data_IF_707923923647
#
_entry.id   IF_707923923647
#
_cell.length_a   1.000
_cell.length_b   1.000
_cell.length_c   1.000
_cell.angle_alpha   90.00
_cell.angle_beta   90.00
_cell.angle_gamma   90.00
#
_symmetry.space_group_name_H-M   'P 1'
#
loop_
_entity.id
_entity.type
_entity.pdbx_description
1 polymer ?
#
# COMPACT_ATOMS: atom_id res chain seq x y z
N UNK A 1 6.08 -8.15 39.88
CA UNK A 1 6.75 -8.63 39.04
C UNK A 1 6.17 -8.28 37.79
N UNK A 2 5.81 -7.42 36.90
CA UNK A 2 4.61 -7.16 36.11
C UNK A 2 4.96 -8.18 34.58
N UNK A 3 4.06 -9.17 34.27
CA UNK A 3 4.16 -10.09 32.96
C UNK A 3 4.98 -8.76 31.61
N UNK A 4 5.77 -9.56 31.27
CA UNK A 4 6.13 -8.35 29.83
C UNK A 4 4.67 -8.09 29.03
N UNK A 5 4.46 -7.07 29.09
CA UNK A 5 3.19 -6.92 27.56
C UNK A 5 3.76 -7.16 26.26
N UNK A 6 3.16 -8.61 25.82
CA UNK A 6 3.31 -9.06 24.54
C UNK A 6 2.95 -7.98 23.83
N UNK A 7 3.96 -7.43 23.00
CA UNK A 7 3.63 -6.16 21.79
C UNK A 7 2.95 -7.58 21.19
N UNK A 8 1.57 -7.19 20.50
CA UNK A 8 0.73 -7.92 19.54
C UNK A 8 1.68 -7.26 18.44
N UNK A 9 2.01 -7.92 17.99
CA UNK A 9 2.37 -8.28 16.16
C UNK A 9 1.39 -7.80 15.65
N UNK A 10 1.46 -6.79 15.31
CA UNK A 10 0.05 -6.43 14.05
C UNK A 10 0.66 -6.93 12.39
N UNK A 11 0.02 -8.28 12.19
CA UNK A 11 -0.07 -9.05 11.42
C UNK A 11 -1.00 -8.23 9.84
N UNK A 12 -1.95 -7.85 10.02
CA UNK A 12 -3.09 -7.13 8.93
C UNK A 12 -3.30 -5.53 9.84
N UNK A 13 -3.60 -4.82 8.48
CA UNK A 13 -4.09 -3.02 8.75
C UNK A 13 -4.97 -3.05 7.61
N UNK A 14 -6.01 -2.63 7.78
CA UNK A 14 -7.22 -2.28 7.32
C UNK A 14 -6.83 -1.27 6.52
N UNK A 15 -7.25 -0.82 4.91
CA UNK A 15 -7.12 0.29 3.73
C UNK A 15 -7.32 1.27 4.36
N UNK A 16 -8.95 1.13 5.02
CA UNK A 16 -9.18 2.77 5.72
C UNK A 16 -8.11 2.97 7.05
N UNK A 17 -7.35 2.28 7.24
CA UNK A 17 -6.47 2.93 8.59
C UNK A 17 -5.25 3.23 7.74
N UNK A 18 -4.79 3.06 6.67
CA UNK A 18 -3.62 3.14 5.69
C UNK A 18 -4.05 4.99 5.44
N UNK A 19 -5.12 5.19 4.90
CA UNK A 19 -5.73 6.25 4.46
C UNK A 19 -5.57 7.10 5.19
N UNK A 20 -6.22 7.12 5.97
CA UNK A 20 -6.70 7.84 7.38
C UNK A 20 -5.10 8.52 8.14
N UNK A 21 -3.97 6.87 8.19
CA UNK A 21 -2.67 7.59 8.77
C UNK A 21 -1.72 8.05 7.51
N UNK A 22 -2.41 7.92 6.69
CA UNK A 22 -1.37 8.75 5.11
C UNK A 22 -1.83 10.07 4.87
N UNK A 23 -3.05 10.15 5.13
CA UNK A 23 -3.67 11.31 4.58
C UNK A 23 -3.92 11.69 3.36
N UNK A 24 -3.98 11.02 2.34
CA UNK A 24 -3.13 10.45 1.22
C UNK A 24 -3.78 9.50 -0.09
N UNK A 25 -4.18 9.73 -0.78
CA UNK A 25 -4.96 8.65 -1.50
C UNK A 25 -3.83 7.39 -2.29
N UNK A 26 -4.25 6.34 -1.94
CA UNK A 26 -3.28 5.26 -3.08
C UNK A 26 -3.17 5.53 -4.03
N UNK A 27 -1.80 5.49 -4.56
CA UNK A 27 -0.91 5.21 -6.31
C UNK A 27 -1.82 4.13 -6.78
N UNK A 28 -1.60 4.50 -7.89
CA UNK A 28 -2.16 3.56 -9.33
C UNK A 28 -1.58 2.07 -9.16
N UNK A 29 -0.54 1.99 -8.17
CA UNK A 29 0.27 0.91 -8.55
C UNK A 29 0.00 -0.09 -7.03
N UNK A 30 -0.12 1.15 -6.08
CA UNK A 30 -1.16 0.51 -4.89
C UNK A 30 -2.56 -0.12 -5.34
N UNK A 31 -3.43 0.27 -6.07
CA UNK A 31 -4.44 -0.13 -6.64
C UNK A 31 -4.52 -1.31 -7.32
N UNK A 32 -3.32 -1.67 -8.48
CA UNK A 32 -2.88 -2.71 -8.89
C UNK A 32 -3.27 -3.80 -8.31
N UNK A 33 -1.79 -3.60 -7.09
CA UNK A 33 -1.39 -4.91 -6.34
C UNK A 33 -2.69 -4.70 -5.43
N UNK A 34 -3.55 -4.22 -4.89
CA UNK A 34 -4.72 -4.59 -4.19
C UNK A 34 -5.62 -4.71 -4.48
N UNK A 35 -5.93 -4.71 -6.30
CA UNK A 35 -7.14 -5.52 -6.94
C UNK A 35 -6.23 -6.80 -7.41
N UNK A 36 -5.37 -7.47 -7.61
CA UNK A 36 -4.74 -8.57 -8.14
C UNK A 36 -5.17 -9.34 -6.78
N UNK A 37 -4.69 -8.74 -5.38
CA UNK A 37 -4.60 -9.80 -4.46
C UNK A 37 -6.01 -10.06 -4.32
N UNK A 38 -6.74 -8.98 -3.90
CA UNK A 38 -8.03 -9.31 -3.81
C UNK A 38 -8.82 -10.28 -4.91
N UNK A 39 -8.49 -10.04 -6.18
CA UNK A 39 -8.89 -10.74 -6.85
C UNK A 39 -8.54 -12.20 -6.74
N UNK A 40 -7.09 -12.40 -6.56
CA UNK A 40 -6.91 -13.59 -6.47
C UNK A 40 -6.95 -14.09 -4.93
N UNK A 41 -7.43 -13.89 -4.10
CA UNK A 41 -8.18 -14.38 -2.95
C UNK A 41 -9.48 -14.56 -3.11
N UNK A 42 -10.16 -14.52 -4.07
CA UNK A 42 -11.70 -14.05 -4.66
C UNK A 42 -11.98 -15.46 -5.86
N UNK A 43 -10.63 -15.74 -6.11
CA UNK A 43 -10.54 -17.18 -6.71
C UNK A 43 -10.00 -18.46 -6.31
N UNK A 44 -9.55 -18.01 -5.24
CA UNK A 44 -8.99 -19.09 -4.02
C UNK A 44 -10.32 -19.56 -2.99
N UNK A 45 -11.22 -18.60 -3.16
CA UNK A 45 -12.37 -18.44 -2.33
C UNK A 45 -13.37 -19.35 -3.15
N UNK A 46 -13.47 -19.00 -4.86
CA UNK A 46 -13.74 -19.93 -5.45
C UNK A 46 -13.59 -21.72 -5.02
N UNK A 47 -12.57 -21.83 -5.36
CA UNK A 47 -11.72 -23.43 -5.22
C UNK A 47 -12.69 -23.74 -4.28
N UNK A 48 -12.65 -23.47 -2.97
CA UNK A 48 -12.90 -24.24 -1.82
C UNK A 48 -14.10 -23.83 -0.98
N UNK A 49 -15.01 -23.14 -1.74
CA UNK A 49 -16.39 -23.25 -1.02
C UNK A 49 -17.58 -23.91 -1.99
N UNK A 50 -18.35 -24.75 -0.52
CA UNK A 50 -19.61 -24.82 -1.13
C UNK A 50 -20.96 -24.15 -1.09
N UNK A 51 -21.73 -23.91 -1.85
CA UNK A 51 -22.07 -23.32 -2.09
C UNK A 51 -23.65 -22.53 -1.74
N UNK A 52 -23.37 -21.54 -0.42
CA UNK A 52 -25.00 -21.02 0.75
C UNK A 52 -24.92 -19.43 0.53
N UNK A 53 -24.05 -19.27 0.27
CA UNK A 53 -24.01 -17.99 0.02
C UNK A 53 -25.35 -16.62 -0.64
N UNK A 54 -26.08 -16.52 -0.23
CA UNK A 54 -26.99 -15.32 -0.85
C UNK A 54 -26.66 -14.34 -0.42
N UNK A 55 -26.64 -13.29 -1.54
CA UNK A 55 -26.28 -11.90 -0.94
C UNK A 55 -24.83 -11.49 -0.69
N UNK A 56 -24.26 -11.18 -1.23
CA UNK A 56 -23.42 -10.42 -0.28
C UNK A 56 -22.12 -9.52 -0.57
N UNK A 57 -21.41 -8.65 0.43
CA UNK A 57 -20.82 -7.59 -0.11
C UNK A 57 -19.76 -7.10 1.16
N UNK A 58 -19.09 -5.99 0.40
CA UNK A 58 -17.19 -5.93 0.78
C UNK A 58 -17.93 -4.28 1.61
N UNK A 59 -18.10 -4.01 2.58
CA UNK A 59 -18.30 -2.53 3.31
C UNK A 59 -17.04 -1.41 3.50
N UNK A 60 -17.07 -0.83 2.33
CA UNK A 60 -15.90 0.00 2.27
C UNK A 60 -14.42 -0.31 2.05
N UNK A 61 -13.73 0.34 2.06
CA UNK A 61 -12.16 0.56 2.78
C UNK A 61 -12.19 -0.04 3.83
N UNK A 62 -12.85 -0.06 5.33
CA UNK A 62 -12.79 -0.60 6.36
C UNK A 62 -12.43 -2.07 6.26
N UNK A 63 -12.75 -2.99 5.15
CA UNK A 63 -13.28 -4.57 4.78
C UNK A 63 -12.53 -5.00 3.92
N UNK A 64 -11.30 -4.11 3.39
CA UNK A 64 -10.26 -4.57 2.67
C UNK A 64 -9.13 -4.41 3.97
N UNK A 65 -8.05 -5.77 3.80
CA UNK A 65 -6.98 -6.03 4.43
C UNK A 65 -5.60 -6.42 4.11
N UNK A 66 -4.53 -5.44 4.14
CA UNK A 66 -2.84 -5.92 3.86
C UNK A 66 -2.11 -6.79 4.83
N UNK A 67 -2.10 -7.54 4.66
CA UNK A 67 -0.88 -8.37 5.52
C UNK A 67 0.48 -8.10 5.32
N UNK A 68 1.22 -8.40 6.60
CA UNK A 68 2.32 -7.79 6.32
C UNK A 68 3.43 -9.21 5.66
N UNK A 69 2.51 -10.24 5.34
CA UNK A 69 3.44 -11.73 4.03
C UNK A 69 3.08 -10.21 2.82
N UNK A 70 2.63 -9.19 2.23
CA UNK A 70 2.08 -8.39 1.30
C UNK A 70 0.70 -9.42 0.64
N UNK A 71 -0.29 -10.12 1.13
CA UNK A 71 -0.94 -10.69 0.50
C UNK A 71 -2.23 -9.50 1.05
N UNK A 72 -3.23 -9.67 0.40
CA UNK A 72 -4.46 -8.74 0.67
C UNK A 72 -5.39 -10.04 1.12
N UNK A 73 -6.88 -9.28 1.43
CA UNK A 73 -7.98 -9.86 1.84
C UNK A 73 -8.77 -9.22 2.13
N UNK A 74 -10.26 -9.70 2.09
CA UNK A 74 -11.33 -8.75 2.67
C UNK A 74 -12.44 -9.51 3.40
N UNK A 75 -13.06 -8.15 3.89
CA UNK A 75 -14.29 -9.02 4.63
C UNK A 75 -15.56 -9.05 4.29
N UNK A 76 -16.56 -9.91 4.26
CA UNK A 76 -17.78 -10.54 3.37
C UNK A 76 -18.70 -10.15 4.23
N UNK A 77 -19.84 -9.78 3.95
CA UNK A 77 -21.11 -9.40 4.67
C UNK A 77 -22.19 -10.15 4.05
N UNK A 78 -23.19 -10.34 4.83
CA UNK A 78 -24.59 -10.90 3.92
C UNK A 78 -25.39 -9.85 4.41
N UNK A 79 -26.50 -9.44 3.20
CA UNK A 79 -27.54 -8.65 3.87
C UNK A 79 -28.49 -9.65 3.88
N UNK A 80 -28.95 -9.48 5.60
CA UNK A 80 -29.97 -10.12 5.61
C UNK A 80 -31.35 -9.46 5.74
N UNK A 81 -32.57 -10.05 4.70
CA UNK A 81 -33.68 -9.81 4.25
C UNK A 81 -34.13 -9.54 6.09
N UNK A 82 -35.24 -9.01 6.04
CA UNK A 82 -35.83 -8.90 7.26
C UNK A 82 -36.52 -10.22 7.15
N UNK A 83 -36.37 -11.13 8.52
CA UNK A 83 -37.91 -11.59 8.83
C UNK A 83 -36.66 -11.75 10.20
N UNK A 84 -37.71 -12.19 11.47
CA UNK A 84 -37.51 -12.56 12.40
C UNK A 84 -37.90 -13.91 12.52
N UNK A 85 -36.90 -15.20 12.69
CA UNK A 85 -37.01 -16.52 13.75
C UNK A 85 -35.92 -16.91 13.70
N UNK A 86 -35.47 -17.71 14.77
CA UNK A 86 -34.73 -18.95 15.15
C UNK A 86 -34.59 -20.08 14.55
N UNK A 87 -33.29 -20.22 14.47
CA UNK A 87 -33.49 -22.30 15.04
C UNK A 87 -33.41 -23.05 13.08
N UNK A 88 -32.03 -23.55 12.71
CA UNK A 88 -31.63 -24.47 12.42
C UNK A 88 -31.20 -25.12 10.82
N UNK A 89 -29.80 -25.73 10.77
CA UNK A 89 -29.34 -25.83 9.68
C UNK A 89 -29.31 -25.66 8.68
N UNK A 90 -28.26 -25.55 7.77
CA UNK A 90 -28.32 -25.42 6.48
C UNK A 90 -28.94 -26.39 5.17
N UNK A 91 -30.00 -26.43 4.40
CA UNK A 91 -30.42 -27.14 3.59
C UNK A 91 -29.97 -26.67 2.12
N UNK A 92 -29.57 -27.66 1.60
CA UNK A 92 -28.57 -27.17 0.08
C UNK A 92 -29.79 -27.56 -0.89
N UNK A 93 -29.69 -26.38 -2.06
CA UNK A 93 -29.82 -26.22 -3.39
C UNK A 93 -29.15 -25.92 -4.14
N UNK A 94 -28.54 -26.13 -4.59
CA UNK A 94 -28.12 -26.37 -5.82
C UNK A 94 -28.23 -25.35 -7.15
N UNK A 95 -27.92 -24.28 -7.39
CA UNK A 95 -27.94 -23.40 -8.63
C UNK A 95 -26.73 -22.51 -8.81
N UNK A 96 -26.84 -22.28 -10.02
CA UNK A 96 -25.32 -21.70 -10.67
C UNK A 96 -25.35 -20.42 -10.01
N UNK A 97 -24.82 -20.04 -8.78
CA UNK A 97 -24.78 -18.92 -8.46
C UNK A 97 -23.39 -18.25 -7.81
N UNK A 98 -22.61 -19.17 -8.35
CA UNK A 98 -21.01 -19.26 -7.63
C UNK A 98 -20.41 -17.84 -8.81
N UNK A 99 -20.32 -17.72 -10.29
CA UNK A 99 -20.14 -16.55 -10.51
C UNK A 99 -21.04 -15.48 -10.59
N UNK A 100 -22.32 -15.26 -10.29
CA UNK A 100 -22.74 -13.93 -10.12
C UNK A 100 -22.34 -13.38 -8.73
N UNK A 101 -21.89 -14.02 -7.61
CA UNK A 101 -21.44 -13.98 -6.42
C UNK A 101 -19.59 -12.90 -6.68
N UNK A 102 -19.29 -13.84 -7.28
CA UNK A 102 -17.87 -12.88 -7.56
C UNK A 102 -17.99 -11.87 -8.53
N UNK A 103 -18.69 -11.61 -9.58
CA UNK A 103 -18.96 -10.54 -10.41
C UNK A 103 -19.63 -8.73 -9.31
N UNK A 104 -20.64 -9.67 -8.13
CA UNK A 104 -21.09 -8.64 -7.28
C UNK A 104 -20.16 -8.39 -7.14
N UNK A 105 -19.32 -9.09 -5.82
CA UNK A 105 -18.25 -8.74 -5.35
C UNK A 105 -16.76 -7.97 -5.94
N UNK A 106 -16.36 -8.35 -7.29
CA UNK A 106 -15.79 -7.50 -8.13
C UNK A 106 -16.05 -6.15 -8.11
N UNK A 107 -17.39 -5.80 -8.56
CA UNK A 107 -18.23 -4.67 -8.32
C UNK A 107 -18.12 -3.36 -7.21
N UNK A 108 -17.91 -4.20 -5.99
CA UNK A 108 -17.81 -3.56 -4.75
C UNK A 108 -16.27 -3.20 -4.39
N UNK A 109 -15.73 -4.36 -5.05
CA UNK A 109 -14.19 -4.11 -4.93
C UNK A 109 -13.49 -2.80 -5.79
N UNK A 110 -14.24 -2.76 -7.14
CA UNK A 110 -14.25 -1.51 -8.16
C UNK A 110 -14.37 -0.04 -6.95
N UNK A 111 -15.33 -0.05 -6.71
CA UNK A 111 -16.14 1.06 -5.87
C UNK A 111 -14.79 0.97 -4.87
N UNK A 112 -14.69 0.39 -4.09
CA UNK A 112 -13.96 0.88 -2.69
C UNK A 112 -12.44 1.07 -3.19
N UNK A 113 -11.92 0.33 -4.09
CA UNK A 113 -10.39 0.86 -5.39
C UNK A 113 -10.60 2.11 -5.66
N UNK A 114 -11.48 2.54 -6.07
CA UNK A 114 -12.25 4.00 -6.26
C UNK A 114 -12.24 4.86 -5.29
N UNK A 115 -12.70 4.62 -4.38
CA UNK A 115 -12.91 5.69 -3.17
C UNK A 115 -11.41 6.12 -2.73
N UNK A 116 -10.37 4.22 -2.76
CA UNK A 116 -9.46 4.89 -2.45
C UNK A 116 -8.14 5.95 -3.02
N UNK A 117 -8.68 5.57 -4.13
CA UNK A 117 -8.19 6.63 -5.15
C UNK A 117 -8.41 7.76 -4.86
N UNK A 118 -9.95 8.36 -4.66
CA UNK A 118 -10.66 9.41 -4.78
C UNK A 118 -10.23 10.03 -3.41
N UNK A 119 -9.70 9.66 -2.40
CA UNK A 119 -9.31 9.74 -0.84
C UNK A 119 -9.12 11.30 -0.80
N UNK A 120 -9.85 12.25 -0.08
CA UNK A 120 -8.88 13.33 -0.20
C UNK A 120 -9.24 14.12 -1.48
N UNK A 121 -9.77 14.20 -2.21
CA UNK A 121 -10.56 15.10 -2.98
C UNK A 121 -11.69 16.27 -2.95
N UNK A 122 -11.75 17.40 -3.23
CA UNK A 122 -13.40 17.74 -3.07
C UNK A 122 -14.18 16.88 -4.13
N UNK A 123 -15.68 17.10 -3.75
CA UNK A 123 -16.28 16.57 -4.88
C UNK A 123 -16.47 17.07 -6.24
N UNK A 124 -16.22 18.22 -6.09
CA UNK A 124 -16.25 19.04 -7.77
C UNK A 124 -14.76 18.82 -8.55
N UNK A 125 -13.81 18.20 -7.90
CA UNK A 125 -12.10 17.44 -8.82
C UNK A 125 -12.88 16.16 -8.89
N UNK A 126 -12.48 15.63 -10.13
CA UNK A 126 -12.32 13.98 -10.42
C UNK A 126 -10.51 14.09 -10.55
N UNK A 127 -9.96 12.88 -9.71
CA UNK A 127 -8.48 12.50 -10.43
C UNK A 127 -8.91 11.90 -11.68
N UNK A 128 -7.58 12.42 -12.37
CA UNK A 128 -7.42 11.87 -13.51
C UNK A 128 -6.54 10.47 -13.16
N UNK A 129 -6.68 9.27 -13.93
CA UNK A 129 -6.60 7.82 -13.85
C UNK A 129 -5.55 7.83 -15.25
N UNK A 130 -4.66 7.09 -15.44
CA UNK A 130 -4.09 6.10 -16.30
C UNK A 130 -5.02 5.49 -17.04
N UNK A 131 -5.14 5.91 -18.53
CA UNK A 131 -5.92 5.13 -19.50
C UNK A 131 -6.07 3.31 -18.84
N UNK A 132 -4.91 2.71 -18.97
CA UNK A 132 -5.24 1.45 -18.53
C UNK A 132 -5.91 1.47 -16.92
N UNK A 133 -5.77 2.29 -16.04
CA UNK A 133 -6.77 1.79 -14.90
C UNK A 133 -7.65 2.12 -14.72
N UNK A 134 -8.62 3.26 -15.52
CA UNK A 134 -9.92 3.59 -15.90
C UNK A 134 -10.27 2.72 -16.60
N UNK A 135 -9.68 1.93 -17.67
CA UNK A 135 -10.46 0.70 -18.16
C UNK A 135 -10.80 -0.46 -17.17
N UNK A 136 -9.88 -0.81 -16.02
CA UNK A 136 -9.50 -1.68 -15.47
C UNK A 136 -11.30 -1.63 -14.47
N UNK A 137 -11.30 -0.61 -13.99
CA UNK A 137 -12.11 0.53 -13.08
C UNK A 137 -13.56 0.14 -13.95
N UNK A 138 -13.47 0.71 -15.10
CA UNK A 138 -14.62 0.88 -16.08
C UNK A 138 -15.25 -0.91 -16.16
N UNK A 139 -14.58 -1.77 -16.08
CA UNK A 139 -14.25 -3.38 -16.66
C UNK A 139 -14.89 -3.73 -15.49
N UNK A 140 -14.47 -3.53 -13.86
CA UNK A 140 -14.96 -4.10 -12.22
C UNK A 140 -16.57 -3.43 -12.14
N UNK A 141 -16.77 -1.99 -12.79
CA UNK A 141 -17.58 -1.42 -12.28
C UNK A 141 -19.09 -1.81 -13.07
N UNK A 142 -18.59 -2.10 -14.48
CA UNK A 142 -19.77 -2.70 -15.21
C UNK A 142 -19.98 -1.02 -15.98
N UNK A 143 -19.30 -0.14 -16.24
CA UNK A 143 -19.59 1.12 -16.80
C UNK A 143 -19.92 1.14 -18.14
N UNK A 144 -19.02 -0.28 -19.26
CA UNK A 144 -18.89 -0.74 -20.35
C UNK A 144 -19.84 -0.82 -21.32
N UNK A 145 -21.06 0.10 -21.61
CA UNK A 145 -22.10 -0.18 -22.61
C UNK A 145 -21.71 -0.96 -24.01
N UNK A 146 -20.37 -1.05 -24.47
CA UNK A 146 -20.12 -0.62 -26.31
C UNK A 146 -19.12 -2.34 -26.23
N UNK A 147 -18.94 -3.08 -25.05
CA UNK A 147 -18.56 -4.50 -25.27
C UNK A 147 -19.75 -5.37 -25.79
N UNK A 148 -20.04 -5.99 -26.50
CA UNK A 148 -20.55 -6.91 -27.20
C UNK A 148 -20.30 -8.09 -26.86
N UNK A 149 -19.07 -8.32 -25.68
CA UNK A 149 -18.32 -9.46 -25.59
C UNK A 149 -18.92 -9.78 -24.13
N UNK A 150 -19.38 -11.09 -23.81
CA UNK A 150 -19.42 -11.62 -22.48
C UNK A 150 -17.61 -12.15 -21.67
N UNK A 151 -17.50 -10.78 -21.47
CA UNK A 151 -16.06 -11.09 -20.56
C UNK A 151 -15.87 -10.41 -19.74
N UNK A 152 -16.78 -10.47 -19.07
CA UNK A 152 -16.71 -9.78 -17.81
C UNK A 152 -16.28 -10.72 -16.90
N UNK A 153 -15.24 -11.22 -16.42
CA UNK A 153 -14.74 -12.20 -15.85
C UNK A 153 -14.04 -12.02 -14.73
N UNK A 154 -13.51 -12.41 -13.37
CA UNK A 154 -12.72 -12.30 -12.37
C UNK A 154 -11.41 -12.59 -12.74
N UNK A 155 -11.30 -13.52 -13.70
CA UNK A 155 -10.17 -13.94 -14.71
C UNK A 155 -9.94 -12.44 -15.81
N UNK A 156 -10.81 -11.96 -16.32
CA UNK A 156 -10.59 -10.95 -17.02
C UNK A 156 -9.62 -9.81 -16.28
N UNK A 157 -9.96 -9.71 -15.30
CA UNK A 157 -9.47 -8.64 -14.32
C UNK A 157 -8.32 -9.06 -13.53
N UNK A 158 -8.12 -10.58 -13.15
CA UNK A 158 -6.61 -10.42 -13.28
C UNK A 158 -5.14 -10.80 -14.01
N UNK A 159 -6.10 -10.97 -15.05
CA UNK A 159 -5.26 -11.16 -16.65
C UNK A 159 -4.93 -9.35 -16.84
N UNK A 160 -5.59 -8.49 -16.73
CA UNK A 160 -5.68 -7.12 -16.96
C UNK A 160 -4.62 -6.30 -16.16
N UNK A 161 -4.43 -7.02 -14.76
CA UNK A 161 -3.17 -6.71 -13.50
C UNK A 161 -1.85 -7.42 -14.45
N UNK A 162 -2.26 -8.40 -14.99
CA UNK A 162 -0.58 -9.51 -15.35
C UNK A 162 -0.38 -8.52 -16.50
N UNK A 163 -1.09 -8.27 -17.53
CA UNK A 163 -0.88 -7.31 -18.55
C UNK A 163 -0.11 -6.02 -18.60
N UNK A 164 -0.88 -5.30 -17.21
CA UNK A 164 -0.14 -4.05 -16.72
C UNK A 164 1.86 -4.10 -16.82
N UNK A 165 1.96 -4.99 -16.29
CA UNK A 165 3.11 -5.48 -15.77
C UNK A 165 3.89 -5.93 -17.59
N UNK A 166 5.34 -5.59 -17.64
CA UNK A 166 6.21 -5.97 -18.88
C UNK A 166 6.32 -7.38 -18.59
N UNK A 167 6.21 -7.97 -17.83
CA UNK A 167 6.45 -9.35 -17.33
C UNK A 167 5.07 -9.71 -16.84
N UNK A 168 4.28 -10.35 -17.27
CA UNK A 168 2.82 -11.02 -16.59
C UNK A 168 3.45 -11.86 -15.45
N UNK A 169 4.29 -12.76 -15.70
CA UNK A 169 4.69 -13.45 -15.01
C UNK A 169 5.55 -13.22 -13.31
N UNK A 170 6.06 -12.19 -13.14
CA UNK A 170 6.34 -11.77 -12.30
C UNK A 170 5.31 -10.87 -11.19
N UNK A 171 3.82 -10.90 -11.89
CA UNK A 171 2.66 -9.87 -11.23
C UNK A 171 2.41 -10.29 -10.09
N UNK A 172 2.20 -11.65 -9.43
CA UNK A 172 1.95 -12.09 -8.41
C UNK A 172 3.08 -11.58 -7.30
N UNK A 173 4.18 -11.87 -7.46
CA UNK A 173 5.29 -11.38 -6.72
C UNK A 173 5.80 -9.85 -6.30
N UNK A 174 5.21 -9.14 -7.67
CA UNK A 174 5.69 -7.65 -7.82
C UNK A 174 4.59 -6.94 -7.04
N UNK A 175 3.12 -7.72 -7.69
CA UNK A 175 2.11 -6.79 -6.50
C UNK A 175 1.93 -7.48 -4.64
N UNK A 176 2.29 -8.63 -4.49
CA UNK A 176 3.34 -8.70 -3.17
C UNK A 176 4.14 -7.93 -2.65
N UNK A 177 5.19 -7.69 -3.11
CA UNK A 177 6.35 -6.51 -3.05
C UNK A 177 5.42 -5.29 -2.77
N UNK A 178 4.47 -4.49 -3.40
CA UNK A 178 4.13 -3.52 -3.66
C UNK A 178 3.61 -3.07 -2.42
N UNK A 179 2.40 -4.31 -1.64
CA UNK A 179 1.26 -4.79 -0.70
C UNK A 179 2.05 -5.14 0.32
N UNK A 180 3.39 -5.48 0.55
CA UNK A 180 4.21 -5.75 1.87
C UNK A 180 4.87 -4.03 1.94
N UNK A 181 5.32 -3.55 1.03
CA UNK A 181 5.99 -2.01 1.10
C UNK A 181 4.83 -1.28 1.82
N UNK A 182 3.64 -1.00 1.50
CA UNK A 182 2.27 -0.68 1.61
C UNK A 182 2.86 -0.35 3.33
N UNK A 183 2.36 -2.34 3.69
CA UNK A 183 2.24 -2.40 5.14
C UNK A 183 3.20 -1.99 5.61
N UNK A 184 4.85 -2.22 5.35
CA UNK A 184 5.47 -1.95 6.01
C UNK A 184 5.64 -0.57 6.53
N UNK A 185 5.37 0.63 5.40
CA UNK A 185 5.41 1.70 5.53
C UNK A 185 4.39 2.51 6.78
N UNK A 186 3.30 1.88 6.89
CA UNK A 186 2.26 2.13 7.84
C UNK A 186 2.83 1.85 9.18
N UNK A 187 3.80 0.14 9.28
CA UNK A 187 4.10 0.45 10.86
C UNK A 187 5.19 1.19 10.91
N UNK A 188 6.10 1.49 10.08
CA UNK A 188 6.74 2.84 10.71
C UNK A 188 6.63 4.03 11.16
N UNK A 189 5.09 4.31 10.66
CA UNK A 189 4.37 5.52 10.84
C UNK A 189 3.88 5.61 11.71
N UNK A 190 3.10 4.35 12.47
CA UNK A 190 2.68 4.07 13.72
C UNK A 190 3.34 4.05 14.53
N UNK A 191 5.00 3.77 14.52
CA UNK A 191 5.95 3.90 15.50
C UNK A 191 6.39 5.15 15.56
N UNK A 192 6.66 5.73 14.62
CA UNK A 192 6.99 7.06 14.78
C UNK A 192 5.32 7.99 15.21
N UNK A 193 4.48 7.76 15.03
CA UNK A 193 3.39 8.61 15.93
C UNK A 193 3.68 8.21 17.54
N UNK A 194 3.58 6.81 17.62
CA UNK A 194 4.09 6.27 18.86
C UNK A 194 4.94 7.33 20.02
N UNK A 195 5.84 7.13 19.21
CA UNK A 195 7.27 8.19 19.64
C UNK A 195 7.19 9.41 20.31
N UNK A 196 6.35 10.06 19.02
CA UNK A 196 6.45 11.46 18.91
C UNK A 196 4.89 11.79 20.46
N UNK A 197 3.91 11.38 20.54
CA UNK A 197 2.77 10.60 21.46
C UNK A 197 3.77 10.65 22.76
N UNK A 198 4.31 9.62 22.87
CA UNK A 198 5.19 9.32 24.40
C UNK A 198 5.74 10.85 25.08
N UNK A 199 6.72 11.54 23.66
CA UNK A 199 7.47 12.32 23.59
C UNK A 199 7.10 13.69 24.00
N UNK A 200 5.78 14.38 23.70
CA UNK A 200 4.97 15.06 23.93
C UNK A 200 4.26 14.75 25.71
N UNK A 201 4.34 13.45 26.05
CA UNK A 201 3.40 13.14 27.62
C UNK A 201 4.95 13.22 28.33
N UNK A 202 5.89 13.63 28.34
CA UNK A 202 7.35 13.55 28.95
C UNK A 202 7.64 15.30 28.83
N UNK A 203 6.81 15.63 28.21
CA UNK A 203 7.25 17.48 28.05
C UNK A 203 5.87 18.32 28.76
N UNK A 204 4.86 17.48 28.98
CA UNK A 204 4.79 17.81 30.60
C UNK A 204 5.52 18.14 31.88
N UNK A 205 6.63 17.56 32.04
CA UNK A 205 7.34 17.30 33.66
C UNK A 205 8.32 18.00 33.43
N UNK A 206 9.29 18.17 32.74
CA UNK A 206 10.65 18.79 32.79
C UNK A 206 11.94 19.89 31.69
N UNK A 207 12.72 20.96 32.00
CA UNK A 207 12.67 22.00 31.47
C UNK A 207 13.41 21.75 29.91
N UNK A 208 12.59 21.99 29.04
CA UNK A 208 13.34 22.71 27.60
C UNK A 208 14.82 22.84 27.51
N UNK A 209 15.73 22.08 27.61
CA UNK A 209 17.36 22.59 27.28
C UNK A 209 17.79 21.94 25.88
N UNK A 210 16.97 20.66 25.91
CA UNK A 210 17.82 19.72 24.67
C UNK A 210 17.40 19.65 23.70
N UNK A 211 15.85 20.49 23.49
CA UNK A 211 15.33 20.82 22.58
C UNK A 211 15.27 21.78 21.48
N UNK A 212 15.54 22.70 22.11
CA UNK A 212 16.08 23.89 21.35
C UNK A 212 17.37 23.69 20.44
N UNK A 213 18.49 23.16 20.35
CA UNK A 213 19.43 23.06 19.81
C UNK A 213 18.87 22.22 18.41
N UNK A 214 17.86 21.00 18.64
CA UNK A 214 17.17 20.08 17.53
C UNK A 214 16.21 20.97 16.61
N UNK A 215 15.60 21.44 17.45
CA UNK A 215 14.33 22.59 16.15
C UNK A 215 15.29 23.41 15.35
N UNK A 216 16.49 24.42 16.31
CA UNK A 216 16.81 25.16 15.23
C UNK A 216 18.08 24.83 14.42
N UNK A 217 18.81 23.32 14.18
CA UNK A 217 19.33 22.84 12.80
C UNK A 217 17.95 22.32 12.39
N UNK A 218 17.30 21.56 12.56
CA UNK A 218 16.18 21.10 11.62
C UNK A 218 15.73 22.65 10.63
N UNK A 219 15.08 23.44 11.60
CA UNK A 219 14.19 24.70 10.98
C UNK A 219 15.92 25.61 10.10
N UNK A 220 17.06 25.63 10.55
CA UNK A 220 17.70 26.23 9.58
C UNK A 220 18.32 25.33 8.28
N UNK A 221 17.92 24.01 8.33
CA UNK A 221 18.22 22.95 7.17
C UNK A 221 16.95 23.34 6.19
N UNK A 222 15.97 23.40 6.47
CA UNK A 222 14.50 23.36 5.96
C UNK A 222 14.69 25.09 5.33
N UNK A 223 14.94 26.26 5.86
CA UNK A 223 15.60 26.94 6.06
C UNK A 223 16.20 27.23 4.71
N UNK A 224 17.15 27.10 4.51
CA UNK A 224 18.46 26.98 3.95
C UNK A 224 18.01 26.10 2.47
N UNK A 225 17.61 25.19 2.55
CA UNK A 225 16.27 24.10 0.90
C UNK A 225 15.90 25.05 0.83
N UNK A 226 15.02 25.86 1.26
CA UNK A 226 13.60 26.89 1.02
C UNK A 226 14.48 27.74 -0.19
N UNK A 227 15.76 28.00 0.33
CA UNK A 227 16.35 29.23 -0.18
C UNK A 227 16.51 28.39 -1.88
N UNK A 228 16.35 27.65 -2.52
CA UNK A 228 16.54 26.87 -3.35
C UNK A 228 18.15 26.34 -3.79
N UNK A 229 18.52 25.24 -3.62
CA UNK A 229 19.47 24.42 -4.25
C UNK A 229 19.78 24.84 -5.86
N UNK A 230 20.50 25.79 -6.36
CA UNK A 230 20.57 25.80 -7.96
C UNK A 230 21.41 24.60 -8.31
N UNK A 231 20.85 23.71 -8.81
CA UNK A 231 21.51 22.27 -9.72
C UNK A 231 22.45 23.02 -10.71
N UNK A 232 23.62 22.69 -10.76
CA UNK A 232 24.27 23.19 -11.84
C UNK A 232 23.81 22.80 -12.71
N UNK A 233 23.42 23.05 -14.08
CA UNK A 233 23.11 22.90 -15.50
C UNK A 233 24.29 21.87 -15.75
N UNK A 234 24.14 20.40 -16.28
CA UNK A 234 24.94 19.90 -17.00
C UNK A 234 25.08 20.23 -18.33
N UNK A 235 26.27 20.94 -18.44
CA UNK A 235 26.37 21.58 -20.31
C UNK A 235 26.01 20.29 -20.92
N UNK A 236 25.54 19.72 -22.00
CA UNK A 236 25.83 18.98 -23.07
C UNK A 236 27.40 19.05 -23.28
N UNK A 237 28.48 18.34 -22.81
CA UNK A 237 29.39 18.24 -23.66
C UNK A 237 29.30 17.05 -24.34
N UNK A 238 29.96 17.17 -26.05
CA UNK A 238 29.55 15.90 -27.35
C UNK A 238 30.54 14.80 -26.56
N UNK A 239 29.79 13.71 -26.78
CA UNK A 239 29.90 12.82 -26.57
C UNK A 239 31.42 12.24 -27.15
N UNK A 240 32.44 12.23 -26.80
CA UNK A 240 33.76 11.68 -26.86
C UNK A 240 34.30 10.04 -25.81
N UNK A 241 33.99 9.04 -26.79
CA UNK A 241 34.25 8.10 -26.43
C UNK A 241 35.66 8.03 -25.79
N UNK A 242 35.73 7.18 -24.54
CA UNK A 242 36.91 7.47 -23.76
C UNK A 242 36.85 6.19 -22.98
N UNK A 243 37.98 5.40 -22.79
CA UNK A 243 38.11 4.01 -22.15
C UNK A 243 37.48 4.07 -20.86
N UNK A 244 37.08 2.49 -20.07
CA UNK A 244 35.94 2.49 -18.87
C UNK A 244 36.99 3.18 -17.55
N UNK A 245 36.63 4.38 -17.16
CA UNK A 245 37.44 4.75 -16.26
C UNK A 245 36.84 3.72 -15.15
N UNK A 246 37.64 3.63 -13.97
CA UNK A 246 37.55 3.16 -12.66
C UNK A 246 36.72 4.17 -12.06
N UNK A 247 35.50 3.29 -11.57
CA UNK A 247 34.29 3.36 -10.99
C UNK A 247 35.22 4.57 -9.77
N UNK A 248 34.58 5.58 -10.05
CA UNK A 248 35.45 6.84 -9.01
C UNK A 248 34.67 6.71 -7.67
N UNK A 249 34.85 6.11 -6.71
CA UNK A 249 34.04 5.69 -5.77
C UNK A 249 33.87 6.71 -4.77
N UNK A 250 32.65 7.28 -4.16
CA UNK A 250 32.47 8.52 -3.71
C UNK A 250 33.27 8.83 -2.19
N UNK A 251 33.40 9.78 -1.66
CA UNK A 251 34.11 10.06 -0.47
C UNK A 251 33.42 9.31 0.65
N UNK A 252 31.96 9.13 0.18
CA UNK A 252 31.94 8.10 1.69
C UNK A 252 31.89 6.57 1.71
N UNK A 253 32.02 6.32 0.56
CA UNK A 253 32.34 4.22 0.14
C UNK A 253 34.17 4.81 0.23
N UNK A 254 35.37 5.59 -0.20
CA UNK A 254 36.45 5.40 0.70
C UNK A 254 36.67 5.53 2.43
N UNK A 255 35.35 6.39 2.86
CA UNK A 255 35.76 6.60 3.71
C UNK A 255 35.60 5.02 5.01
N UNK A 256 34.48 4.44 4.39
CA UNK A 256 33.77 2.91 4.69
C UNK A 256 34.65 1.93 4.67
N UNK A 257 35.57 2.36 3.39
CA UNK A 257 36.64 1.31 3.35
C UNK A 257 37.74 1.25 3.92
N UNK A 258 38.39 2.99 4.25
CA UNK A 258 39.14 2.45 5.21
C UNK A 258 39.03 2.21 6.94
N UNK A 259 37.61 2.55 6.95
CA UNK A 259 37.87 2.47 8.29
C UNK A 259 36.98 0.46 8.06
N UNK A 260 36.41 -0.37 7.50
CA UNK A 260 36.68 -1.72 7.43
C UNK A 260 37.24 -2.13 7.48
N UNK A 261 38.81 -1.71 6.27
CA UNK A 261 40.13 -1.97 6.00
C UNK A 261 41.65 -1.51 7.28
N UNK A 262 40.60 -0.56 8.84
CA UNK A 262 41.47 -0.31 9.73
C UNK A 262 42.42 0.63 9.17
N UNK A 263 42.61 1.07 8.22
CA UNK A 263 43.24 2.57 7.22
C UNK A 263 43.73 3.54 8.30
N UNK A 264 43.12 3.65 9.47
CA UNK A 264 43.20 5.15 10.43
C UNK A 264 44.31 4.94 11.40
N UNK A 265 44.63 6.16 11.78
CA UNK A 265 45.14 6.40 12.82
C UNK A 265 44.50 7.22 14.01
N UNK A 266 44.22 6.55 15.20
CA UNK A 266 43.43 7.25 16.45
C UNK A 266 44.47 8.18 16.67
N UNK A 267 44.22 9.26 17.57
CA UNK A 267 44.92 10.15 18.30
C UNK A 267 44.17 9.44 19.79
N UNK A 268 45.16 9.12 20.69
CA UNK A 268 44.43 9.31 21.78
C UNK A 268 44.65 10.19 22.68
N UNK A 269 43.01 10.49 23.09
CA UNK A 269 42.52 11.46 24.15
C UNK A 269 43.01 11.46 25.40
N UNK A 270 43.81 12.22 26.11
CA UNK A 270 44.30 12.12 27.61
C UNK A 270 42.64 12.59 28.37
N UNK A 271 42.60 12.07 29.16
CA UNK A 271 41.32 12.87 30.31
C UNK A 271 41.97 13.91 31.22
#
# INVERSE_FOLDING_TARGET
>A
MEAPHCEQRITKVSLAEILRCFEQPISEEQAWAICFQCCCKMEQLAQGLSPSLHSVFIKGSGSIFLHADGTASFKVYRKSGKSIDSLRAPQCFVVHCFLGLCLQLLEYLGVVIYEALDWGIDNNLERELSDPLEKLLCLMLKLDEKAMKPADTLQDVIKACEEHLSSPSEASSHYEMTCRSLFTEYMELQKLQTIIQRSKEVHLGSPLSCYSICLHTLTYIIRELQKGVKLRKSSERPRRCAPPQKCVRSPYELLLDDIQHKRYTLRKVSD
#
